data_IF_053468175267
#
_entry.id   IF_053468175267
#
_cell.length_a   1.000
_cell.length_b   1.000
_cell.length_c   1.000
_cell.angle_alpha   90.00
_cell.angle_beta   90.00
_cell.angle_gamma   90.00
#
_symmetry.space_group_name_H-M   'P 1'
#
loop_
_entity.id
_entity.type
_entity.pdbx_description
1 polymer ?
#
# COMPACT_ATOMS: atom_id res chain seq x y z
N UNK A 1 2.57 12.15 25.99
CA UNK A 1 1.79 12.64 24.77
C UNK A 1 1.78 11.74 23.84
N UNK A 2 3.04 11.58 23.33
CA UNK A 2 3.64 11.32 21.36
C UNK A 2 3.17 9.91 21.49
N UNK A 3 3.20 8.79 22.72
CA UNK A 3 2.71 7.78 22.64
C UNK A 3 0.99 7.47 22.22
N UNK A 4 0.19 8.06 22.67
CA UNK A 4 -1.70 8.30 22.37
C UNK A 4 -1.29 8.90 21.24
N UNK A 5 -0.48 9.81 20.21
CA UNK A 5 -0.40 10.33 19.24
C UNK A 5 0.22 9.23 18.12
N UNK A 6 1.08 8.26 18.61
CA UNK A 6 1.09 7.00 17.73
C UNK A 6 0.28 6.41 17.85
N UNK A 7 -0.22 6.29 19.14
CA UNK A 7 -1.76 5.30 19.05
C UNK A 7 -2.67 5.40 18.36
N UNK A 8 -2.88 6.89 18.11
CA UNK A 8 -4.45 7.30 17.45
C UNK A 8 -4.19 7.39 15.96
N UNK A 9 -3.12 8.02 15.62
CA UNK A 9 -2.08 7.34 14.63
C UNK A 9 -2.26 6.70 13.58
N UNK A 10 -1.95 5.45 14.26
CA UNK A 10 -2.19 4.05 13.91
C UNK A 10 -3.38 3.82 13.19
N UNK A 11 -4.59 4.04 14.20
CA UNK A 11 -5.88 3.86 14.39
C UNK A 11 -6.58 4.15 13.16
N UNK A 12 -6.52 5.89 13.14
CA UNK A 12 -6.82 6.77 11.73
C UNK A 12 -6.29 6.24 10.26
N UNK A 13 -5.22 5.61 10.67
CA UNK A 13 -4.59 5.25 9.16
C UNK A 13 -5.20 3.57 8.53
N UNK A 14 -5.35 2.93 9.94
CA UNK A 14 -6.21 1.74 9.54
C UNK A 14 -7.42 2.02 9.34
N UNK A 15 -8.64 2.64 9.65
CA UNK A 15 -9.90 2.89 9.66
C UNK A 15 -9.68 4.21 7.96
N UNK A 16 -8.86 4.79 7.81
CA UNK A 16 -8.68 5.69 6.95
C UNK A 16 -8.57 4.42 5.40
N UNK A 17 -7.28 3.71 5.76
CA UNK A 17 -7.39 2.73 4.29
C UNK A 17 -8.00 2.31 4.09
N UNK A 18 -8.92 1.71 4.88
CA UNK A 18 -9.44 0.80 4.87
C UNK A 18 -10.93 1.49 4.31
N UNK A 19 -11.56 2.69 4.81
CA UNK A 19 -12.69 3.48 4.11
C UNK A 19 -12.33 4.03 2.65
N UNK A 20 -10.93 4.10 2.11
CA UNK A 20 -10.19 4.84 0.79
C UNK A 20 -10.27 3.95 -0.33
N UNK A 21 -10.00 2.26 0.45
CA UNK A 21 -9.59 0.96 -0.30
C UNK A 21 -11.55 0.51 -0.68
N UNK A 22 -12.48 0.69 0.36
CA UNK A 22 -13.60 -0.08 0.16
C UNK A 22 -14.61 1.26 -0.70
N UNK A 23 -14.40 2.49 -0.86
CA UNK A 23 -15.02 3.49 -1.61
C UNK A 23 -14.17 3.38 -3.04
N UNK A 24 -12.84 3.48 -2.80
CA UNK A 24 -12.12 3.42 -4.39
C UNK A 24 -13.05 1.97 -5.09
N UNK A 25 -12.90 0.71 -4.55
CA UNK A 25 -13.17 -0.55 -4.98
C UNK A 25 -15.11 -0.15 -5.10
N UNK A 26 -15.76 0.10 -4.60
CA UNK A 26 -17.36 0.58 -4.69
C UNK A 26 -17.05 1.64 -6.22
N UNK A 27 -16.39 2.58 -6.70
CA UNK A 27 -16.46 3.33 -7.50
C UNK A 27 -15.85 2.66 -8.45
N UNK A 28 -14.76 2.23 -8.85
CA UNK A 28 -14.70 0.98 -10.22
C UNK A 28 -15.73 0.15 -10.44
N UNK A 29 -15.92 -0.72 -9.13
CA UNK A 29 -17.44 -1.10 -9.72
C UNK A 29 -18.47 -0.80 -10.54
N UNK A 30 -18.80 0.21 -10.07
CA UNK A 30 -20.01 0.80 -10.75
C UNK A 30 -19.57 1.42 -11.94
N UNK A 31 -18.20 1.52 -11.95
CA UNK A 31 -17.54 2.15 -13.20
C UNK A 31 -17.00 0.75 -14.37
N UNK A 32 -17.90 -0.54 -13.78
CA UNK A 32 -17.99 -1.82 -15.06
C UNK A 32 -16.50 -2.17 -14.92
N UNK A 33 -15.62 -2.08 -14.04
CA UNK A 33 -14.42 -2.83 -13.68
C UNK A 33 -14.47 -4.20 -13.22
N UNK A 34 -13.97 -4.99 -13.56
CA UNK A 34 -14.05 -6.35 -13.13
C UNK A 34 -13.64 -6.43 -11.79
N UNK A 35 -14.36 -7.28 -10.67
CA UNK A 35 -13.41 -7.57 -9.34
C UNK A 35 -12.22 -8.08 -9.02
N UNK A 36 -11.51 -8.56 -10.88
CA UNK A 36 -9.90 -9.19 -10.90
C UNK A 36 -8.58 -7.92 -10.63
N UNK A 37 -9.49 -6.57 -11.88
CA UNK A 37 -9.08 -6.14 -11.85
C UNK A 37 -8.92 -4.55 -10.37
N UNK A 38 -9.72 -4.44 -10.09
CA UNK A 38 -10.32 -4.03 -8.94
C UNK A 38 -9.38 -4.19 -7.74
N UNK A 39 -9.42 -5.88 -7.68
CA UNK A 39 -8.41 -6.67 -6.50
C UNK A 39 -6.64 -6.20 -6.90
N UNK A 40 -6.21 -6.67 -7.89
CA UNK A 40 -4.98 -6.48 -8.50
C UNK A 40 -4.83 -5.07 -8.29
N UNK A 41 -5.33 -4.26 -8.79
CA UNK A 41 -5.11 -2.60 -8.36
C UNK A 41 -5.51 -1.84 -7.24
N UNK A 42 -6.77 -1.94 -7.47
CA UNK A 42 -7.04 -0.95 -5.81
C UNK A 42 -6.83 -1.52 -4.35
N UNK A 43 -7.36 -2.47 -4.40
CA UNK A 43 -7.05 -3.63 -2.92
C UNK A 43 -5.72 -3.54 -2.79
N UNK A 44 -4.70 -3.94 -3.54
CA UNK A 44 -3.18 -4.25 -3.60
C UNK A 44 -2.72 -2.81 -3.40
N UNK A 45 -3.05 -1.74 -4.28
CA UNK A 45 -2.59 -0.19 -3.60
C UNK A 45 -3.12 0.03 -2.49
N UNK A 46 -4.40 -0.41 -2.29
CA UNK A 46 -4.58 0.05 -0.85
C UNK A 46 -4.22 -0.32 0.42
N UNK A 47 -3.40 -1.51 0.48
CA UNK A 47 -3.20 -1.89 1.94
C UNK A 47 -1.57 -0.85 2.20
N UNK A 48 -1.03 -0.46 1.35
CA UNK A 48 -0.01 0.28 1.15
C UNK A 48 -0.23 1.96 1.15
N UNK A 49 -1.27 2.18 1.06
CA UNK A 49 -1.79 3.69 1.14
C UNK A 49 -1.34 4.28 2.42
N UNK A 50 -1.61 3.54 3.87
CA UNK A 50 -1.35 3.94 5.13
C UNK A 50 0.69 4.55 5.25
N UNK A 51 1.28 3.64 4.37
CA UNK A 51 2.83 3.76 4.71
C UNK A 51 3.32 4.79 3.28
N UNK A 52 2.31 4.45 1.98
CA UNK A 52 2.79 5.79 1.47
C UNK A 52 2.55 7.09 2.00
N UNK A 53 1.38 7.28 2.68
CA UNK A 53 1.04 8.97 3.42
C UNK A 53 1.56 9.20 4.30
N UNK A 54 2.44 7.88 5.49
CA UNK A 54 3.07 8.50 6.24
C UNK A 54 4.55 8.46 5.63
N UNK A 55 5.41 7.99 4.53
CA UNK A 55 6.54 8.55 4.52
C UNK A 55 6.32 9.40 3.84
N UNK A 56 5.35 9.67 2.70
CA UNK A 56 5.07 11.58 2.10
C UNK A 56 5.34 12.30 3.09
N UNK A 57 4.57 12.58 4.37
CA UNK A 57 4.26 13.50 5.53
C UNK A 57 5.63 13.39 6.10
N UNK A 58 6.62 12.75 6.55
CA UNK A 58 7.59 12.48 7.59
C UNK A 58 8.63 12.99 6.42
N UNK A 59 8.56 12.93 5.38
CA UNK A 59 9.35 13.52 4.06
C UNK A 59 9.24 15.33 3.66
N UNK A 60 8.05 15.50 3.66
CA UNK A 60 7.25 16.54 4.02
C UNK A 60 7.91 17.51 5.23
N UNK A 61 8.14 16.62 6.57
CA UNK A 61 8.12 17.36 7.49
C UNK A 61 8.99 17.50 8.24
N UNK A 62 10.23 17.32 6.94
CA UNK A 62 12.11 17.38 7.01
C UNK A 62 12.51 16.06 7.50
N UNK A 63 11.75 15.33 7.68
CA UNK A 63 12.17 13.75 8.42
C UNK A 63 12.68 12.79 7.52
N UNK A 64 12.97 13.09 6.18
CA UNK A 64 13.23 11.68 5.31
C UNK A 64 13.96 10.48 5.80
N UNK A 65 14.31 10.66 6.43
CA UNK A 65 15.20 9.29 7.23
C UNK A 65 14.24 8.26 8.03
N UNK A 66 13.04 8.92 8.85
CA UNK A 66 11.85 8.65 8.98
C UNK A 66 11.26 7.82 7.93
N UNK A 67 10.86 8.49 6.44
CA UNK A 67 10.00 7.91 5.35
C UNK A 67 10.96 6.86 4.65
N UNK A 68 12.32 6.40 5.13
CA UNK A 68 13.00 5.66 3.96
C UNK A 68 12.86 4.57 5.04
N UNK A 69 13.09 4.77 6.36
CA UNK A 69 12.81 3.83 7.41
C UNK A 69 11.23 3.35 7.99
N UNK A 70 10.28 3.96 7.63
CA UNK A 70 9.20 3.44 7.50
C UNK A 70 8.88 2.54 5.97
N UNK A 71 9.25 2.84 4.40
CA UNK A 71 9.74 2.18 3.29
C UNK A 71 10.23 0.96 3.85
N UNK A 72 11.76 0.64 3.84
CA UNK A 72 12.16 -0.39 4.07
C UNK A 72 11.98 -1.42 5.10
N UNK A 73 11.68 -0.65 6.29
CA UNK A 73 11.05 -1.18 7.33
C UNK A 73 9.46 -2.26 7.20
N UNK A 74 8.68 -1.66 6.60
CA UNK A 74 7.64 -2.42 6.44
C UNK A 74 7.91 -3.55 5.62
N UNK A 75 8.61 -3.42 4.37
CA UNK A 75 8.68 -4.06 3.41
C UNK A 75 9.68 -5.59 4.19
N UNK A 76 10.61 -5.35 5.20
CA UNK A 76 11.32 -5.73 5.51
C UNK A 76 10.51 -6.98 6.25
N UNK A 77 9.53 -6.51 7.53
CA UNK A 77 8.46 -6.93 8.48
C UNK A 77 7.63 -7.81 7.37
N UNK A 78 7.48 -7.54 6.11
CA UNK A 78 5.93 -8.39 5.48
C UNK A 78 7.21 -9.27 5.22
N UNK A 79 8.33 -9.52 4.68
CA UNK A 79 8.95 -10.58 3.92
C UNK A 79 9.55 -11.19 5.08
N UNK A 80 9.90 -10.88 6.45
CA UNK A 80 10.96 -11.02 6.95
C UNK A 80 10.13 -11.86 8.33
N UNK A 81 8.94 -11.18 8.93
CA UNK A 81 7.76 -11.81 9.98
C UNK A 81 6.63 -12.05 9.21
N UNK A 82 5.74 -11.55 8.49
CA UNK A 82 4.51 -12.10 7.98
C UNK A 82 4.56 -12.85 7.59
N UNK A 83 5.58 -13.14 5.99
CA UNK A 83 5.56 -14.11 5.37
C UNK A 83 6.60 -15.42 5.76
N UNK A 84 7.41 -14.94 6.61
CA UNK A 84 8.11 -16.16 7.19
C UNK A 84 7.35 -16.88 8.31
N UNK A 85 6.59 -16.20 9.24
CA UNK A 85 6.21 -16.83 9.83
C UNK A 85 4.57 -17.64 9.12
N UNK A 86 3.82 -16.85 8.71
CA UNK A 86 2.66 -17.99 7.65
C UNK A 86 3.52 -19.03 7.26
N UNK A 87 4.41 -18.88 6.62
CA UNK A 87 5.34 -19.95 6.33
C UNK A 87 5.75 -21.11 6.86
N UNK A 88 6.27 -20.86 8.33
CA UNK A 88 6.66 -21.79 9.42
C UNK A 88 5.03 -22.35 9.73
N UNK A 89 4.11 -21.78 9.94
CA UNK A 89 3.01 -22.09 10.03
C UNK A 89 1.66 -22.95 9.23
N UNK A 90 1.75 -23.14 8.20
CA UNK A 90 1.04 -23.14 6.67
C UNK A 90 2.09 -23.61 5.51
N UNK A 91 2.06 -24.84 5.19
CA UNK A 91 3.26 -24.49 3.59
C UNK A 91 2.01 -23.73 2.72
N UNK A 92 3.22 -22.90 2.19
CA UNK A 92 2.73 -22.01 1.12
C UNK A 92 2.91 -22.37 -0.14
N UNK A 93 2.02 -23.01 -1.06
CA UNK A 93 1.50 -23.17 -2.57
C UNK A 93 1.99 -22.10 -2.70
N UNK A 94 2.95 -21.98 -3.89
CA UNK A 94 2.57 -21.03 -4.56
C UNK A 94 1.98 -21.47 -6.01
N UNK A 95 1.16 -20.80 -6.56
CA UNK A 95 0.66 -21.21 -8.35
C UNK A 95 0.95 -20.15 -9.00
N UNK A 96 0.70 -20.49 -9.74
CA UNK A 96 0.93 -19.72 -11.26
C UNK A 96 2.71 -19.19 -11.70
N UNK A 97 2.73 -17.72 -11.67
CA UNK A 97 3.59 -17.08 -12.87
C UNK A 97 3.87 -16.00 -11.51
N UNK A 98 3.12 -16.00 -10.82
CA UNK A 98 3.78 -14.69 -9.36
C UNK A 98 5.25 -15.21 -9.18
N UNK A 99 5.99 -16.41 -9.04
CA UNK A 99 7.36 -16.19 -8.41
C UNK A 99 8.05 -16.14 -10.19
N UNK A 100 8.17 -16.27 -10.94
CA UNK A 100 8.45 -15.91 -11.73
C UNK A 100 8.60 -14.65 -12.81
N UNK A 101 7.51 -13.90 -12.23
CA UNK A 101 7.66 -12.34 -12.92
C UNK A 101 7.58 -11.74 -11.65
N UNK A 102 6.81 -11.74 -10.90
CA UNK A 102 6.59 -10.33 -9.56
C UNK A 102 8.08 -10.34 -8.73
N UNK A 103 8.07 -12.27 -8.20
CA UNK A 103 9.67 -12.14 -7.46
C UNK A 103 10.98 -11.35 -7.95
N UNK A 104 11.28 -11.70 -9.18
CA UNK A 104 12.48 -10.85 -9.76
C UNK A 104 12.23 -8.89 -10.11
N UNK A 105 10.80 -9.36 -10.35
CA UNK A 105 10.47 -7.18 -10.66
C UNK A 105 10.86 -6.83 -9.10
N UNK A 106 10.22 -7.51 -8.02
CA UNK A 106 10.38 -7.00 -6.63
C UNK A 106 12.07 -7.14 -6.11
N UNK A 107 12.93 -7.98 -6.63
CA UNK A 107 14.29 -8.11 -5.82
C UNK A 107 15.37 -7.23 -7.18
N UNK A 108 14.24 -6.85 -8.39
CA UNK A 108 14.76 -5.82 -9.29
C UNK A 108 14.76 -4.14 -8.72
N UNK A 109 13.29 -3.88 -8.21
CA UNK A 109 12.99 -2.76 -7.24
C UNK A 109 13.58 -2.94 -6.01
N UNK A 110 14.14 -3.45 -5.62
CA UNK A 110 14.85 -3.38 -4.25
C UNK A 110 16.23 -2.88 -4.51
N UNK A 111 16.41 -3.71 -5.27
CA UNK A 111 17.65 -3.36 -5.34
C UNK A 111 18.25 -1.76 -6.02
N UNK A 112 17.33 -1.74 -6.91
CA UNK A 112 17.59 -0.25 -7.66
C UNK A 112 17.26 1.02 -6.55
N UNK A 113 16.67 0.96 -5.63
CA UNK A 113 16.08 1.79 -4.48
C UNK A 113 17.70 1.59 -3.98
N UNK A 114 18.81 0.58 -3.68
CA UNK A 114 19.84 0.71 -3.00
C UNK A 114 20.75 1.33 -3.57
N UNK A 115 20.73 0.69 -5.25
CA UNK A 115 21.53 1.60 -5.78
C UNK A 115 21.44 3.05 -6.25
N UNK A 116 20.24 3.08 -5.93
CA UNK A 116 19.99 5.01 -6.20
C UNK A 116 20.21 5.64 -4.61
N UNK A 117 20.10 4.99 -3.52
CA UNK A 117 19.70 5.49 -2.50
C UNK A 117 21.74 5.36 -1.91
N UNK A 118 22.88 5.10 -2.92
CA UNK A 118 24.01 4.58 -2.34
C UNK A 118 24.59 5.76 -1.21
N UNK A 119 24.51 7.14 -2.17
CA UNK A 119 24.98 8.25 -1.45
C UNK A 119 24.14 8.83 -0.34
N UNK A 120 23.25 7.88 -0.17
CA UNK A 120 22.72 8.32 1.34
C UNK A 120 21.23 9.41 1.18
N UNK A 121 20.98 9.96 0.08
CA UNK A 121 19.57 10.56 -0.59
C UNK A 121 19.07 9.72 -1.39
N UNK A 122 17.37 10.55 -1.67
CA UNK A 122 17.27 10.21 -3.30
C UNK A 122 16.91 11.02 -3.89
N UNK A 123 17.36 11.60 -4.81
CA UNK A 123 16.85 12.90 -5.15
C UNK A 123 15.54 12.75 -6.31
N UNK A 124 15.10 14.27 -6.93
CA UNK A 124 14.15 13.78 -7.65
C UNK A 124 13.69 13.40 -8.56
N UNK A 125 14.87 13.35 -9.47
CA UNK A 125 14.97 12.67 -10.85
C UNK A 125 14.93 10.84 -10.55
N UNK A 126 15.93 10.80 -9.45
CA UNK A 126 15.60 9.28 -8.96
C UNK A 126 14.38 8.51 -8.50
N UNK A 127 14.12 9.29 -7.57
CA UNK A 127 12.76 9.55 -7.32
C UNK A 127 11.34 9.77 -8.50
N UNK A 128 11.45 9.98 -9.16
CA UNK A 128 11.07 10.24 -11.11
C UNK A 128 10.92 8.81 -11.31
N UNK A 129 11.92 8.47 -11.14
CA UNK A 129 12.34 7.23 -12.31
C UNK A 129 11.34 5.60 -11.88
N UNK A 130 11.91 6.28 -10.50
CA UNK A 130 10.92 5.12 -8.98
C UNK A 130 9.75 5.13 -10.06
N UNK A 131 9.31 5.88 -9.77
CA UNK A 131 7.27 6.69 -9.43
C UNK A 131 7.20 5.83 -11.42
N UNK A 132 8.08 5.98 -12.16
CA UNK A 132 8.05 5.90 -13.77
C UNK A 132 8.25 3.84 -13.97
N UNK A 133 9.07 3.78 -13.15
CA UNK A 133 8.81 2.34 -12.96
C UNK A 133 7.67 1.27 -12.58
N UNK A 134 7.33 1.79 -11.57
CA UNK A 134 6.14 1.50 -10.86
C UNK A 134 4.95 1.55 -11.63
N UNK A 135 4.41 3.29 -11.82
CA UNK A 135 3.29 3.02 -13.13
C UNK A 135 3.71 2.16 -14.49
N UNK A 136 4.68 1.49 -15.16
CA UNK A 136 5.35 0.80 -16.17
C UNK A 136 5.09 -0.77 -15.46
N UNK A 137 5.52 -1.17 -14.49
CA UNK A 137 4.99 -2.35 -13.91
C UNK A 137 3.30 -2.55 -13.60
N UNK A 138 2.61 -1.58 -12.81
CA UNK A 138 1.29 -1.66 -13.00
C UNK A 138 0.55 -1.53 -14.05
N UNK A 139 0.91 -0.92 -15.23
CA UNK A 139 0.44 -1.16 -16.51
C UNK A 139 0.67 -2.36 -17.03
N UNK A 140 1.71 -3.06 -16.95
CA UNK A 140 2.17 -4.07 -17.36
C UNK A 140 1.35 -5.29 -17.02
N UNK A 141 1.20 -5.28 -15.70
CA UNK A 141 0.60 -6.53 -14.35
C UNK A 141 -0.95 -6.39 -15.44
N UNK A 142 -1.86 -4.99 -14.93
CA UNK A 142 -2.78 -4.81 -15.57
C UNK A 142 -3.12 -5.56 -17.00
N UNK A 143 -2.27 -5.07 -17.51
CA UNK A 143 -2.18 -5.89 -19.30
C UNK A 143 -2.44 -7.40 -19.20
N UNK A 144 -1.60 -7.89 -18.70
CA UNK A 144 -0.92 -9.45 -18.30
C UNK A 144 -2.31 -9.97 -18.22
N UNK A 145 -2.52 -9.30 -16.41
CA UNK A 145 -3.94 -10.22 -16.22
C UNK A 145 -5.02 -9.95 -16.86
N UNK A 146 -5.38 -8.73 -18.08
CA UNK A 146 -6.63 -8.66 -18.44
C UNK A 146 -6.63 -9.62 -19.84
N UNK A 147 -5.44 -9.88 -20.00
CA UNK A 147 -4.99 -10.99 -21.66
C UNK A 147 -4.35 -12.95 -20.80
N UNK A 148 -4.46 -12.82 -20.01
CA UNK A 148 -3.68 -14.12 -19.05
C UNK A 148 -4.72 -14.25 -17.93
N UNK A 149 -5.92 -13.77 -17.45
CA UNK A 149 -6.65 -14.47 -16.74
C UNK A 149 -6.90 -16.01 -17.02
N UNK A 150 -6.82 -17.03 -16.10
CA UNK A 150 -7.10 -18.58 -16.56
C UNK A 150 -8.08 -18.47 -15.67
N UNK A 151 -9.25 -19.27 -15.78
CA UNK A 151 -9.89 -19.58 -15.60
C UNK A 151 -10.47 -19.63 -13.68
N UNK A 152 -9.51 -20.26 -13.05
CA UNK A 152 -8.92 -20.52 -12.11
C UNK A 152 -8.75 -19.30 -10.93
N UNK A 153 -8.11 -18.19 -11.38
CA UNK A 153 -8.04 -16.88 -10.72
C UNK A 153 -8.63 -16.36 -10.90
N UNK A 154 -9.74 -15.91 -12.30
CA UNK A 154 -11.54 -15.50 -11.91
C UNK A 154 -12.32 -16.14 -11.13
N UNK A 155 -12.13 -17.23 -10.87
CA UNK A 155 -12.93 -17.66 -9.72
C UNK A 155 -12.91 -17.42 -8.31
N UNK A 156 -11.12 -17.55 -7.78
CA UNK A 156 -10.58 -16.77 -6.69
C UNK A 156 -10.76 -15.12 -6.44
N UNK A 157 -11.02 -14.41 -7.34
CA UNK A 157 -11.42 -13.18 -7.78
C UNK A 157 -12.81 -12.73 -7.70
N UNK A 158 -13.69 -13.82 -8.06
CA UNK A 158 -15.33 -14.09 -8.00
C UNK A 158 -15.49 -14.11 -6.24
N UNK A 159 -14.61 -15.31 -5.76
CA UNK A 159 -14.92 -15.82 -4.02
C UNK A 159 -14.62 -14.51 -3.27
N UNK A 160 -13.32 -13.33 -3.83
CA UNK A 160 -13.25 -12.47 -2.82
C UNK A 160 -14.62 -11.72 -2.39
N UNK A 161 -14.76 -11.71 -1.19
CA UNK A 161 -15.90 -11.74 -0.44
C UNK A 161 -16.55 -10.13 -1.11
N UNK A 162 -17.28 -9.88 -1.65
CA UNK A 162 -17.88 -8.94 -2.64
C UNK A 162 -18.26 -7.98 -0.69
N UNK A 163 -18.48 -8.24 0.27
CA UNK A 163 -18.58 -8.06 1.45
C UNK A 163 -17.69 -7.01 1.93
N UNK A 164 -16.11 -6.96 1.21
CA UNK A 164 -15.10 -5.95 1.16
C UNK A 164 -15.14 -5.15 0.13
N UNK A 165 -15.71 -5.46 -0.85
CA UNK A 165 -16.23 -3.95 -2.01
C UNK A 165 -17.06 -3.52 -1.33
N UNK A 166 -16.61 -1.56 -1.62
CA UNK A 166 -17.63 -0.67 -1.14
C UNK A 166 -19.45 -1.08 -1.82
N UNK A 167 -20.29 -0.17 -1.77
CA UNK A 167 -21.95 -0.60 -1.87
C UNK A 167 -21.35 -0.28 -3.91
N UNK A 168 -22.66 -1.24 -4.40
CA UNK A 168 -22.47 -1.21 -5.70
C UNK A 168 -24.10 -0.27 -5.80
N UNK A 169 -24.18 0.00 -7.07
CA UNK A 169 -25.49 1.22 -7.02
C UNK A 169 -24.97 2.64 -7.38
N UNK A 170 -25.91 2.98 -8.25
CA UNK A 170 -25.48 4.64 -8.58
C UNK A 170 -25.36 5.35 -7.82
N UNK A 171 -26.89 5.39 -6.65
CA UNK A 171 -27.05 5.76 -5.45
C UNK A 171 -25.74 5.67 -4.24
N UNK A 172 -25.31 4.33 -4.24
CA UNK A 172 -24.20 4.46 -3.88
C UNK A 172 -22.76 4.94 -4.35
N UNK A 173 -22.65 5.43 -5.74
CA UNK A 173 -21.15 6.05 -5.97
C UNK A 173 -20.95 7.63 -5.01
N UNK A 174 -21.86 8.22 -4.55
CA UNK A 174 -21.74 9.65 -4.09
C UNK A 174 -21.49 8.87 -2.01
N UNK A 175 -21.77 7.90 -1.73
CA UNK A 175 -21.55 7.56 -0.28
C UNK A 175 -19.91 6.54 -0.50
N UNK A 176 -19.82 6.11 -1.43
CA UNK A 176 -18.10 5.61 -2.19
C UNK A 176 -17.01 6.86 -2.14
N UNK A 177 -17.30 7.69 -2.83
CA UNK A 177 -16.59 9.12 -2.97
C UNK A 177 -16.72 10.09 -2.09
N UNK A 178 -17.69 9.85 -0.70
CA UNK A 178 -17.85 10.33 0.62
C UNK A 178 -16.79 9.51 1.64
N UNK A 179 -16.93 8.08 1.42
CA UNK A 179 -15.88 7.30 1.90
C UNK A 179 -14.30 7.37 1.35
N UNK A 180 -13.95 7.47 0.47
CA UNK A 180 -13.19 8.13 -0.41
C UNK A 180 -12.33 9.24 0.51
N UNK A 181 -12.99 10.25 0.51
CA UNK A 181 -13.03 11.88 0.70
C UNK A 181 -12.59 11.74 2.44
N UNK A 182 -13.42 11.39 2.96
CA UNK A 182 -13.25 10.88 4.91
C UNK A 182 -12.06 9.94 4.91
N UNK A 183 -12.06 8.94 4.29
CA UNK A 183 -10.72 7.63 3.79
C UNK A 183 -9.11 8.88 3.94
N UNK A 184 -9.29 9.53 3.39
CA UNK A 184 -8.03 10.67 2.74
C UNK A 184 -7.86 11.64 4.18
N UNK A 185 -8.92 12.05 4.60
CA UNK A 185 -8.71 13.04 5.71
C UNK A 185 -8.24 12.57 6.99
N UNK A 186 -8.71 10.72 7.22
CA UNK A 186 -8.45 10.27 8.38
C UNK A 186 -6.83 9.94 7.91
N UNK A 187 -6.10 9.87 6.94
CA UNK A 187 -4.79 9.12 6.78
C UNK A 187 -3.91 10.15 6.80
N UNK A 188 -4.38 11.14 6.70
CA UNK A 188 -3.77 12.35 6.57
C UNK A 188 -3.48 12.99 7.72
N UNK A 189 -4.60 13.11 8.89
CA UNK A 189 -4.74 13.28 10.17
C UNK A 189 -4.09 12.45 11.00
N UNK A 190 -3.92 10.84 10.24
CA UNK A 190 -3.30 9.86 10.99
C UNK A 190 -1.83 9.75 10.98
N UNK A 191 -1.66 10.30 9.86
CA UNK A 191 0.15 10.40 9.41
C UNK A 191 0.32 11.14 10.09
N UNK A 192 -0.11 12.54 10.13
CA UNK A 192 1.07 14.08 11.45
C UNK A 192 0.95 13.20 12.60
N UNK A 193 -0.30 12.63 12.67
CA UNK A 193 -0.33 12.28 14.49
C UNK A 193 0.78 10.92 15.01
N UNK A 194 1.13 10.17 13.84
CA UNK A 194 2.03 9.38 13.88
C UNK A 194 3.34 10.05 13.87
N UNK A 195 3.90 10.46 12.96
CA UNK A 195 4.89 11.46 12.54
C UNK A 195 5.20 12.17 13.95
N UNK A 196 4.76 13.22 14.11
CA UNK A 196 5.02 13.97 15.33
C UNK A 196 5.16 12.85 16.79
N UNK A 197 4.52 12.26 16.98
CA UNK A 197 4.34 11.00 18.05
C UNK A 197 5.68 10.75 18.29
N UNK A 198 6.17 9.60 16.41
CA UNK A 198 7.48 9.33 16.38
C UNK A 198 8.60 9.73 16.84
N UNK A 199 8.30 11.00 16.49
CA UNK A 199 9.60 12.26 16.10
C UNK A 199 9.80 12.83 17.77
N UNK A 200 8.78 13.08 18.35
CA UNK A 200 8.58 13.54 19.97
C UNK A 200 9.47 12.09 20.50
N UNK A 201 8.84 11.10 20.47
CA UNK A 201 9.72 9.55 21.18
C UNK A 201 11.23 9.81 20.78
N UNK A 202 11.61 9.82 19.77
CA UNK A 202 13.08 9.75 19.06
C UNK A 202 13.71 10.15 20.29
N UNK A 203 13.37 12.08 19.95
CA UNK A 203 13.99 13.23 20.63
C UNK A 203 14.03 12.88 22.44
N UNK A 204 13.15 12.41 22.91
CA UNK A 204 12.66 12.12 24.18
C UNK A 204 14.15 11.05 24.26
N UNK A 205 13.99 9.75 23.92
CA UNK A 205 14.70 8.72 24.22
C UNK A 205 16.54 8.96 23.91
N UNK A 206 17.11 10.11 23.06
CA UNK A 206 17.91 10.96 22.56
C UNK A 206 18.58 10.23 21.14
N UNK A 207 17.62 9.53 20.37
CA UNK A 207 17.80 9.14 19.19
C UNK A 207 17.49 10.01 17.78
N UNK A 208 17.20 10.87 17.83
CA UNK A 208 16.40 11.61 16.65
C UNK A 208 17.99 12.49 16.45
#
# INVERSE_FOLDING_TARGET
MDWLLVLVGLGLLLVGGEALVRGASGVALAARLSPAVVGLTIVAAGTSMPELVVSLQAAMEGSPGLAVGNVVGSNLFNVGMILGLTALIVPLRILGNSVKLEWPVMMLAAFQLVLLARDGTVDRLEGGFLVAALVAFVAYAVWVARTGTTSEEAEEFDELPTASFGRVGATAVWLNVGAILVGVGLLAGGSTALVHGAVGIASALGVS
#
